data_IF_787018889172
#
_entry.id   IF_787018889172
#
_cell.length_a   1.000
_cell.length_b   1.000
_cell.length_c   1.000
_cell.angle_alpha   90.00
_cell.angle_beta   90.00
_cell.angle_gamma   90.00
#
_symmetry.space_group_name_H-M   'P 1'
#
loop_
_entity.id
_entity.type
_entity.pdbx_description
1 polymer ?
#
# COMPACT_ATOMS: atom_id res chain seq x y z
N UNK A 1 13.91 5.38 -8.25
CA UNK A 1 14.32 5.70 -7.05
C UNK A 1 14.45 4.67 -6.61
N UNK A 2 15.91 4.89 -4.93
CA UNK A 2 15.75 3.85 -4.22
C UNK A 2 16.19 4.04 -3.03
N UNK A 3 14.89 3.96 -2.15
CA UNK A 3 15.13 4.88 -0.58
C UNK A 3 15.34 3.68 0.27
N UNK A 4 16.00 3.57 1.72
CA UNK A 4 16.58 3.06 2.79
C UNK A 4 15.81 3.94 3.98
N UNK A 5 15.04 3.59 5.16
CA UNK A 5 14.60 4.32 5.96
C UNK A 5 14.89 3.17 7.23
N UNK A 6 15.58 3.09 7.59
CA UNK A 6 15.44 2.22 9.24
C UNK A 6 15.35 0.86 8.28
N UNK A 7 14.40 -0.29 8.66
CA UNK A 7 13.93 -0.86 8.28
C UNK A 7 12.59 -1.62 7.11
N UNK A 8 12.43 -0.32 6.35
CA UNK A 8 12.13 0.12 5.35
C UNK A 8 12.64 0.32 3.99
N UNK A 9 12.36 -1.21 2.92
CA UNK A 9 13.40 -0.03 1.28
C UNK A 9 12.07 0.10 1.00
N UNK A 10 12.28 1.52 0.01
CA UNK A 10 10.87 1.72 -0.95
C UNK A 10 11.89 1.73 -2.31
N UNK A 11 11.02 1.47 -3.50
CA UNK A 11 11.56 1.48 -4.88
C UNK A 11 10.70 2.14 -5.19
N UNK A 12 10.66 3.42 -5.85
CA UNK A 12 10.00 4.10 -6.48
C UNK A 12 10.26 4.75 -8.05
N UNK A 13 9.40 4.38 -8.95
CA UNK A 13 9.49 5.04 -9.97
C UNK A 13 8.01 5.72 -10.63
N UNK A 14 8.34 7.12 -10.12
CA UNK A 14 7.07 8.02 -11.15
C UNK A 14 7.29 8.87 -11.86
N UNK A 15 6.68 9.60 -13.02
CA UNK A 15 6.94 10.61 -13.93
C UNK A 15 5.39 10.77 -14.12
N UNK A 16 5.13 11.80 -13.01
CA UNK A 16 3.46 12.43 -13.87
C UNK A 16 2.98 12.31 -14.93
N UNK A 17 1.84 12.06 -14.76
CA UNK A 17 0.80 11.58 -15.98
C UNK A 17 0.98 10.51 -16.83
N UNK A 18 2.31 9.83 -16.96
CA UNK A 18 3.09 8.97 -16.99
C UNK A 18 2.94 7.07 -17.00
N UNK A 19 3.43 7.64 -15.37
CA UNK A 19 3.17 6.01 -14.84
C UNK A 19 4.35 6.20 -13.43
N UNK A 20 3.26 5.89 -12.46
CA UNK A 20 3.61 6.04 -10.85
C UNK A 20 3.58 4.10 -10.25
N UNK A 21 4.35 3.53 -10.14
CA UNK A 21 4.91 2.26 -9.44
C UNK A 21 5.64 2.26 -7.57
N UNK A 22 5.01 2.02 -7.11
CA UNK A 22 6.04 1.88 -5.42
C UNK A 22 5.97 0.42 -5.26
N UNK A 23 7.38 0.09 -4.88
CA UNK A 23 7.54 -0.87 -4.51
C UNK A 23 8.30 -1.33 -2.56
N UNK A 24 8.01 -2.10 -2.47
CA UNK A 24 8.63 -2.56 -0.97
C UNK A 24 9.24 -3.77 -0.72
N UNK A 25 10.20 -3.94 -1.48
CA UNK A 25 10.31 -5.59 -1.71
C UNK A 25 10.51 -6.74 -0.59
N UNK A 26 10.94 -5.99 0.92
CA UNK A 26 11.08 -6.71 1.97
C UNK A 26 9.70 -7.37 2.51
N UNK A 27 8.43 -6.56 1.74
CA UNK A 27 7.20 -7.04 2.31
C UNK A 27 6.38 -7.68 1.23
N UNK A 28 7.23 -7.56 -0.15
CA UNK A 28 6.55 -8.12 -1.58
C UNK A 28 5.35 -7.38 -1.77
N UNK A 29 5.45 -5.82 -1.84
CA UNK A 29 3.99 -5.08 -1.50
C UNK A 29 4.70 -4.57 -3.02
N UNK A 30 3.41 -4.02 -4.02
CA UNK A 30 3.40 -2.95 -4.89
C UNK A 30 1.78 -1.92 -4.06
N UNK A 31 2.81 -0.69 -4.23
CA UNK A 31 1.37 -0.12 -4.12
C UNK A 31 1.48 0.79 -5.57
N UNK A 32 0.32 1.07 -6.36
CA UNK A 32 0.69 1.65 -7.77
C UNK A 32 0.95 0.60 -8.88
N UNK A 33 0.71 0.54 -10.06
CA UNK A 33 1.38 -0.21 -10.81
C UNK A 33 1.09 0.51 -12.12
N UNK A 34 1.61 1.47 -12.54
CA UNK A 34 1.65 2.40 -13.82
C UNK A 34 2.36 1.49 -14.93
N UNK A 35 3.68 1.01 -14.57
CA UNK A 35 4.46 -0.23 -15.53
C UNK A 35 4.71 -0.75 -14.47
N UNK A 36 4.91 -2.49 -15.33
CA UNK A 36 5.38 -3.34 -14.66
C UNK A 36 6.79 -4.13 -14.95
N UNK A 37 7.65 -3.36 -13.91
CA UNK A 37 9.08 -3.97 -14.27
C UNK A 37 9.43 -5.01 -13.55
N UNK A 38 10.33 -5.57 -13.46
CA UNK A 38 10.99 -6.98 -13.23
C UNK A 38 10.87 -6.79 -11.74
N UNK A 39 10.98 -5.74 -10.65
CA UNK A 39 10.92 -5.98 -9.69
C UNK A 39 9.47 -5.80 -8.93
N UNK A 40 8.77 -4.95 -9.92
CA UNK A 40 7.29 -5.22 -9.36
C UNK A 40 6.89 -6.84 -9.94
N UNK A 41 7.21 -7.76 -10.71
CA UNK A 41 6.81 -9.03 -11.00
C UNK A 41 6.44 -9.86 -9.75
N UNK A 42 7.25 -9.42 -8.87
CA UNK A 42 7.81 -10.03 -7.51
C UNK A 42 7.10 -9.68 -6.40
N UNK A 43 5.83 -8.44 -6.64
CA UNK A 43 4.88 -7.84 -5.73
C UNK A 43 3.73 -9.35 -5.90
N UNK A 44 3.35 -9.64 -4.90
CA UNK A 44 2.39 -10.70 -5.01
C UNK A 44 1.03 -10.08 -4.22
N UNK A 45 0.95 -8.53 -3.91
CA UNK A 45 -0.13 -7.75 -3.21
C UNK A 45 0.55 -6.58 -3.88
N UNK A 46 -1.30 -6.33 -4.38
CA UNK A 46 -0.71 -4.92 -5.07
C UNK A 46 -1.78 -3.86 -4.88
N UNK A 47 -1.83 -2.53 -4.16
CA UNK A 47 -2.57 -1.71 -3.57
C UNK A 47 -2.82 -0.80 -4.31
N UNK A 48 -4.16 -0.65 -5.09
CA UNK A 48 -3.95 0.41 -6.32
C UNK A 48 -4.56 1.64 -5.43
N UNK A 49 -4.00 2.80 -5.54
CA UNK A 49 -4.41 3.92 -5.05
C UNK A 49 -6.18 4.46 -5.84
N UNK A 50 -6.13 4.68 -7.13
CA UNK A 50 -7.10 5.28 -8.04
C UNK A 50 -6.62 5.00 -9.29
N UNK A 51 -7.89 4.52 -10.31
CA UNK A 51 -7.69 3.60 -11.42
C UNK A 51 -7.14 4.65 -12.94
N UNK A 52 -6.90 5.97 -12.39
CA UNK A 52 -5.78 6.66 -13.28
C UNK A 52 -4.55 5.51 -14.25
N UNK A 53 -4.65 5.95 -16.01
CA UNK A 53 -3.76 5.13 -16.15
C UNK A 53 -2.39 4.92 -15.79
N UNK A 54 -1.83 5.95 -15.13
CA UNK A 54 -0.30 6.22 -15.16
C UNK A 54 -0.16 5.50 -13.54
N UNK A 55 -1.35 4.94 -12.57
CA UNK A 55 -1.76 4.10 -11.71
C UNK A 55 -1.55 2.42 -12.22
N UNK A 56 -2.33 2.20 -12.92
CA UNK A 56 -2.54 1.15 -13.18
C UNK A 56 -2.92 0.21 -14.50
N UNK A 57 -1.91 0.94 -15.70
CA UNK A 57 -1.85 0.39 -16.81
C UNK A 57 -0.92 -1.17 -16.89
N UNK A 58 0.29 -1.05 -15.89
CA UNK A 58 0.84 -1.88 -15.74
C UNK A 58 0.01 -3.72 -15.19
N UNK A 59 -0.95 -3.04 -14.79
CA UNK A 59 -1.40 -4.39 -14.16
C UNK A 59 -1.66 -5.99 -14.86
N UNK A 60 -2.66 -5.50 -16.25
CA UNK A 60 -2.89 -6.72 -17.33
C UNK A 60 -1.27 -7.34 -17.33
N UNK A 61 0.07 -6.79 -17.75
CA UNK A 61 1.59 -7.02 -17.72
C UNK A 61 1.80 -7.94 -16.92
N UNK A 62 1.93 -6.88 -15.52
CA UNK A 62 1.70 -7.55 -14.14
C UNK A 62 1.04 -9.00 -13.99
N UNK A 63 0.40 -9.40 -14.03
CA UNK A 63 -0.85 -10.44 -14.52
C UNK A 63 -0.80 -11.51 -15.07
N UNK A 64 -0.26 -11.28 -16.34
CA UNK A 64 0.04 -12.07 -17.33
C UNK A 64 1.14 -12.66 -17.44
N UNK A 65 2.18 -11.51 -17.09
CA UNK A 65 3.34 -12.29 -16.90
C UNK A 65 3.61 -13.39 -15.61
N UNK A 66 3.12 -13.14 -14.68
CA UNK A 66 3.08 -13.94 -13.16
C UNK A 66 2.39 -15.41 -13.79
N UNK A 67 0.78 -15.16 -14.87
CA UNK A 67 0.99 -16.45 -15.37
C UNK A 67 1.89 -17.61 -15.85
N UNK A 68 2.66 -16.62 -17.27
CA UNK A 68 3.33 -17.02 -18.00
C UNK A 68 4.62 -17.88 -17.12
N UNK A 69 4.92 -17.06 -16.16
CA UNK A 69 5.95 -17.59 -15.16
C UNK A 69 5.51 -18.47 -14.13
N UNK A 70 4.35 -19.22 -14.30
CA UNK A 70 3.68 -20.18 -13.62
C UNK A 70 3.48 -19.91 -11.84
N UNK A 71 3.71 -18.29 -11.44
CA UNK A 71 3.48 -17.92 -10.05
C UNK A 71 2.42 -17.84 -9.99
N UNK A 72 2.70 -17.41 -8.60
CA UNK A 72 0.99 -17.73 -8.03
C UNK A 72 0.48 -16.51 -8.22
N UNK A 73 -1.12 -16.68 -8.36
CA UNK A 73 -1.94 -15.38 -8.71
C UNK A 73 -2.13 -13.86 -7.62
N UNK A 74 -1.67 -13.14 -8.27
CA UNK A 74 -1.48 -11.61 -7.15
C UNK A 74 -2.88 -11.22 -6.73
N UNK A 75 -2.82 -10.74 -5.45
CA UNK A 75 -3.83 -9.44 -5.14
C UNK A 75 -3.79 -8.50 -5.58
N UNK A 76 -5.04 -7.43 -5.81
CA UNK A 76 -5.11 -6.35 -6.01
C UNK A 76 -6.18 -5.84 -4.91
N UNK A 77 -5.99 -4.62 -4.75
CA UNK A 77 -6.57 -4.40 -4.00
C UNK A 77 -6.71 -3.06 -4.18
N UNK A 78 -8.13 -2.85 -4.43
CA UNK A 78 -8.79 -1.66 -4.79
C UNK A 78 -10.45 -0.99 -4.48
N UNK A 79 -10.17 0.14 -4.16
CA UNK A 79 -11.38 1.42 -4.02
C UNK A 79 -12.62 0.73 -4.43
N UNK A 80 -13.35 0.21 -3.33
CA UNK A 80 -15.01 -0.46 -3.37
C UNK A 80 -15.70 0.53 -4.92
N UNK A 81 -15.33 1.77 -5.45
CA UNK A 81 -16.26 2.62 -6.02
C UNK A 81 -15.33 2.02 -7.31
N UNK A 82 -14.27 1.19 -7.60
CA UNK A 82 -14.10 1.25 -9.00
C UNK A 82 -13.78 -0.39 -9.06
N UNK A 83 -14.47 -1.02 -8.66
CA UNK A 83 -14.59 -2.87 -8.19
C UNK A 83 -14.88 -3.54 -9.33
N UNK A 84 -16.30 -2.82 -10.44
CA UNK A 84 -16.71 -3.42 -11.10
C UNK A 84 -16.15 -2.87 -12.62
N UNK A 85 -15.46 -1.45 -12.63
CA UNK A 85 -14.71 -1.08 -13.86
C UNK A 85 -13.57 -2.17 -13.97
N UNK A 86 -12.87 -2.20 -12.80
CA UNK A 86 -11.85 -3.40 -12.82
C UNK A 86 -11.99 -4.28 -13.11
N UNK A 87 -12.80 -5.17 -12.89
CA UNK A 87 -13.42 -6.42 -13.07
C UNK A 87 -13.24 -6.46 -14.77
N UNK A 88 -14.50 -5.76 -15.41
CA UNK A 88 -14.58 -5.04 -16.74
C UNK A 88 -13.66 -5.27 -17.72
N UNK A 89 -12.10 -4.64 -17.38
CA UNK A 89 -11.37 -4.41 -17.52
C UNK A 89 -10.61 -5.62 -18.00
N UNK A 90 -10.26 -6.51 -16.72
CA UNK A 90 -9.80 -7.58 -16.75
C UNK A 90 -10.42 -8.80 -17.49
N UNK A 91 -11.61 -8.75 -17.66
CA UNK A 91 -12.81 -9.93 -18.19
C UNK A 91 -12.24 -9.12 -19.97
N UNK A 92 -12.43 -7.73 -20.45
CA UNK A 92 -12.06 -7.43 -21.63
C UNK A 92 -10.52 -8.17 -22.06
N UNK A 93 -9.67 -7.77 -21.23
CA UNK A 93 -8.33 -8.31 -21.87
C UNK A 93 -8.26 -9.83 -21.98
N UNK A 94 -8.92 -10.83 -20.68
CA UNK A 94 -8.88 -12.48 -20.89
C UNK A 94 -9.46 -12.59 -22.30
N UNK A 95 -10.62 -11.62 -22.99
CA UNK A 95 -11.38 -11.80 -24.00
C UNK A 95 -10.36 -11.37 -25.23
N UNK A 96 -9.63 -10.66 -24.97
CA UNK A 96 -8.37 -10.33 -26.57
C UNK A 96 -7.41 -11.48 -26.28
N UNK A 97 -6.38 -11.60 -24.86
CA UNK A 97 -5.33 -12.16 -24.89
C UNK A 97 -5.77 -14.08 -24.81
N UNK A 98 -6.92 -14.29 -24.89
CA UNK A 98 -7.43 -15.27 -24.46
C UNK A 98 -6.76 -16.29 -23.53
N UNK A 99 -6.16 -15.80 -22.51
CA UNK A 99 -5.74 -16.12 -21.41
C UNK A 99 -6.27 -16.03 -20.24
N UNK A 100 -6.53 -16.36 -18.78
CA UNK A 100 -6.92 -16.86 -17.61
C UNK A 100 -6.50 -15.90 -17.08
N UNK A 101 -5.59 -15.21 -17.04
CA UNK A 101 -4.94 -13.95 -15.99
C UNK A 101 -5.62 -13.77 -14.65
N UNK A 102 -4.80 -14.78 -13.82
CA UNK A 102 -5.53 -15.49 -12.76
C UNK A 102 -5.45 -14.31 -11.46
N UNK A 103 -5.98 -13.88 -10.66
CA UNK A 103 -6.00 -13.14 -10.24
C UNK A 103 -7.05 -13.11 -9.20
N UNK A 104 -6.74 -12.33 -7.64
CA UNK A 104 -7.64 -11.98 -6.61
C UNK A 104 -8.48 -10.44 -6.52
N UNK A 105 -9.37 -9.90 -6.01
CA UNK A 105 -9.46 -8.82 -6.36
C UNK A 105 -10.06 -8.24 -4.59
N UNK A 106 -9.45 -7.46 -4.07
CA UNK A 106 -9.77 -7.44 -2.32
C UNK A 106 -10.21 -5.92 -2.84
N UNK A 107 -11.59 -5.84 -1.86
CA UNK A 107 -12.01 -3.99 -2.37
C UNK A 107 -11.27 -3.42 -0.69
N UNK A 108 -11.24 -1.93 -0.85
CA UNK A 108 -10.65 -1.04 0.11
C UNK A 108 -11.44 -0.14 0.25
N UNK A 109 -11.31 0.42 1.49
CA UNK A 109 -11.70 1.05 2.28
C UNK A 109 -11.44 1.93 2.98
N UNK A 110 -11.77 3.13 3.47
CA UNK A 110 -11.21 3.64 4.20
C UNK A 110 -10.92 3.13 5.84
N UNK A 111 -9.69 2.49 6.67
CA UNK A 111 -9.78 2.36 7.82
C UNK A 111 -9.97 0.88 7.61
N UNK A 112 -9.85 0.44 6.67
CA UNK A 112 -9.80 -1.04 6.62
C UNK A 112 -8.08 -1.58 6.09
N UNK A 113 -7.82 -2.67 7.18
CA UNK A 113 -7.00 -3.09 7.62
C UNK A 113 -6.74 -4.55 7.14
N UNK A 114 -5.10 -4.65 6.39
CA UNK A 114 -5.38 -5.61 5.50
C UNK A 114 -3.85 -6.33 6.72
N UNK A 115 -3.65 -7.47 7.13
CA UNK A 115 -2.55 -7.95 7.53
C UNK A 115 -1.82 -8.12 6.69
N UNK A 116 -0.18 -7.68 6.81
CA UNK A 116 0.20 -8.33 5.70
C UNK A 116 1.83 -9.40 6.29
N UNK A 117 1.64 -9.46 7.41
CA UNK A 117 2.53 -10.56 8.32
C UNK A 117 1.91 -9.77 9.73
N UNK A 118 2.78 -10.89 10.97
CA UNK A 118 2.29 -10.90 12.42
C UNK A 118 2.74 -9.58 12.47
N UNK A 119 4.07 -8.81 11.90
CA UNK A 119 4.20 -7.16 12.42
C UNK A 119 4.11 -6.28 11.86
N UNK A 120 3.25 -6.51 10.66
CA UNK A 120 2.79 -5.55 9.63
C UNK A 120 1.33 -5.49 8.92
N UNK A 121 0.85 -4.39 9.01
CA UNK A 121 -0.70 -4.51 8.87
C UNK A 121 -0.67 -2.87 7.68
N UNK A 122 -1.32 -2.92 6.43
CA UNK A 122 -1.78 -1.72 5.59
C UNK A 122 -2.94 -1.21 6.22
N UNK A 123 -2.94 0.23 6.33
CA UNK A 123 -4.38 0.60 6.28
C UNK A 123 -5.18 1.43 5.41
N UNK A 124 -6.14 1.38 4.91
CA UNK A 124 -6.02 2.59 4.18
C UNK A 124 -6.56 3.97 4.54
N UNK A 125 -7.05 4.80 3.84
CA UNK A 125 -7.86 6.02 4.20
C UNK A 125 -7.99 7.21 3.10
N UNK A 126 -8.75 8.23 2.93
CA UNK A 126 -8.52 9.23 1.76
C UNK A 126 -7.98 9.78 1.54
N UNK A 127 -7.74 9.71 0.17
CA UNK A 127 -7.09 11.12 -0.66
C UNK A 127 -8.02 11.86 -1.55
N UNK A 128 -7.67 13.07 -1.51
CA UNK A 128 -8.40 14.47 -2.06
C UNK A 128 -7.99 14.60 -3.36
N UNK A 129 -8.63 13.58 -3.90
CA UNK A 129 -8.57 13.77 -5.67
C UNK A 129 -9.67 13.72 -6.46
N UNK A 130 -9.69 14.20 -7.86
CA UNK A 130 -10.89 14.20 -8.85
C UNK A 130 -11.99 13.10 -8.92
N UNK A 131 -11.27 11.49 -8.88
CA UNK A 131 -11.42 10.64 -8.80
C UNK A 131 -11.71 9.66 -7.18
N UNK A 132 -11.84 8.88 -6.85
CA UNK A 132 -12.04 8.65 -5.88
C UNK A 132 -10.81 7.95 -5.21
N UNK A 133 -9.88 8.17 -4.41
CA UNK A 133 -8.47 8.09 -4.89
C UNK A 133 -8.04 7.11 -3.52
N UNK A 134 -7.48 7.12 -2.72
CA UNK A 134 -7.06 6.31 -1.39
C UNK A 134 -5.28 6.16 -0.93
N UNK A 135 -5.06 6.53 -0.19
CA UNK A 135 -3.42 6.07 0.22
C UNK A 135 -3.45 5.29 1.15
N UNK A 136 -2.63 4.61 1.08
CA UNK A 136 -2.16 3.38 1.81
C UNK A 136 -0.85 3.51 3.05
N UNK A 137 -1.37 3.51 4.60
CA UNK A 137 -0.06 3.64 5.21
C UNK A 137 0.22 1.94 5.37
N UNK A 138 1.16 1.83 5.89
CA UNK A 138 1.85 0.54 6.47
C UNK A 138 2.48 0.88 8.20
N UNK A 139 1.88 0.10 9.16
CA UNK A 139 2.03 0.09 10.64
C UNK A 139 2.74 -1.35 10.97
N UNK A 140 3.52 -0.53 11.87
CA UNK A 140 4.07 -1.87 12.66
C UNK A 140 3.33 -1.95 13.94
N UNK A 141 3.16 -3.22 14.02
CA UNK A 141 2.68 -3.61 15.56
C UNK A 141 3.91 -3.64 16.04
N UNK A 142 4.07 -3.07 17.23
CA UNK A 142 5.30 -3.25 18.55
C UNK A 142 4.31 -3.77 19.59
N UNK A 143 5.08 -4.45 20.49
CA UNK A 143 5.07 -4.59 21.67
C UNK A 143 5.87 -4.12 22.74
N UNK A 144 6.03 -3.78 24.22
CA UNK A 144 6.38 -3.39 24.71
C UNK A 144 6.34 -4.00 26.19
N UNK A 145 7.09 -4.52 26.94
CA UNK A 145 6.65 -5.29 28.07
C UNK A 145 6.32 -4.00 29.06
N UNK A 146 5.32 -4.27 29.90
CA UNK A 146 4.45 -3.00 30.86
C UNK A 146 5.29 -2.77 31.61
N UNK A 147 5.21 -1.46 32.09
CA UNK A 147 6.40 -1.42 33.48
C UNK A 147 6.41 -1.83 34.70
N UNK A 148 5.11 -2.30 35.10
CA UNK A 148 4.56 -3.74 36.27
C UNK A 148 5.92 -4.53 36.35
N UNK A 149 6.53 -5.41 34.82
CA UNK A 149 7.02 -6.18 34.77
C UNK A 149 7.88 -6.00 34.63
N UNK A 150 8.79 -4.93 34.70
CA UNK A 150 10.41 -4.46 34.16
C UNK A 150 10.93 -5.14 35.42
N UNK A 151 12.29 -5.69 34.99
CA UNK A 151 12.79 -6.60 35.62
C UNK A 151 12.40 -7.64 36.60
N UNK A 152 11.33 -8.24 36.20
CA UNK A 152 11.05 -9.97 36.29
C UNK A 152 12.08 -10.60 35.52
N UNK A 153 12.23 -11.79 36.55
CA UNK A 153 13.23 -12.87 35.81
C UNK A 153 12.14 -13.44 34.87
N UNK A 154 13.32 -13.84 33.87
CA UNK A 154 12.23 -14.25 32.09
C UNK A 154 11.49 -15.79 32.60
N UNK A 155 11.72 -16.21 33.26
CA UNK A 155 11.13 -17.81 33.89
C UNK A 155 9.84 -17.06 34.16
N UNK A 156 9.93 -16.59 35.31
CA UNK A 156 8.64 -15.74 36.01
C UNK A 156 7.47 -14.99 34.88
N UNK A 157 7.97 -14.77 33.90
CA UNK A 157 7.44 -13.91 32.55
C UNK A 157 6.71 -15.01 32.16
N UNK A 158 7.34 -16.02 32.28
CA UNK A 158 7.04 -17.34 30.64
C UNK A 158 5.63 -17.81 31.47
N UNK A 159 5.77 -18.17 32.94
CA UNK A 159 4.93 -18.99 34.03
C UNK A 159 3.44 -17.28 33.88
N UNK A 160 3.61 -16.52 33.63
CA UNK A 160 2.60 -15.31 34.11
C UNK A 160 2.05 -14.82 32.66
N UNK A 161 2.72 -15.46 31.34
CA UNK A 161 1.87 -15.82 30.05
C UNK A 161 1.39 -17.00 29.81
N UNK A 162 1.67 -18.35 31.08
CA UNK A 162 0.72 -19.46 30.65
C UNK A 162 -0.11 -19.19 31.30
N UNK A 163 -0.25 -18.18 32.15
CA UNK A 163 -1.56 -17.71 33.01
C UNK A 163 -2.61 -17.09 32.52
N UNK A 164 -2.11 -16.31 31.39
CA UNK A 164 -3.55 -16.04 30.38
C UNK A 164 -2.98 -14.04 30.73
N UNK A 165 -2.32 -13.62 31.96
CA UNK A 165 -2.14 -12.54 31.86
C UNK A 165 -1.26 -11.27 30.81
N UNK A 166 -1.67 -10.49 30.58
CA UNK A 166 -1.57 -9.69 29.26
C UNK A 166 -0.39 -8.54 30.14
N UNK A 167 1.24 -9.15 29.78
CA UNK A 167 1.97 -8.26 29.71
C UNK A 167 2.60 -7.81 29.19
N UNK A 168 2.10 -7.43 27.99
CA UNK A 168 2.52 -6.22 27.01
C UNK A 168 1.92 -5.35 26.41
N UNK A 169 1.93 -4.09 26.16
CA UNK A 169 0.85 -2.58 25.99
C UNK A 169 1.67 -2.82 24.19
N UNK A 170 0.45 -3.09 23.47
CA UNK A 170 0.33 -2.98 21.88
C UNK A 170 0.34 -1.77 21.63
N UNK A 171 1.02 -1.70 20.62
CA UNK A 171 0.88 0.21 19.89
C UNK A 171 1.04 -0.19 18.32
N UNK A 172 0.32 0.70 17.73
CA UNK A 172 0.69 0.82 15.66
C UNK A 172 1.33 1.96 15.88
N UNK A 173 2.23 1.56 15.29
CA UNK A 173 3.34 2.92 14.51
C UNK A 173 3.46 3.01 12.77
N UNK A 174 2.75 3.99 12.33
CA UNK A 174 3.07 4.20 11.04
C UNK A 174 4.27 4.60 10.82
N UNK A 175 4.53 3.41 9.71
CA UNK A 175 6.10 3.57 9.56
C UNK A 175 6.96 3.94 7.83
N UNK A 176 5.02 3.88 7.41
CA UNK A 176 5.77 4.04 5.68
C UNK A 176 4.14 4.82 5.05
N UNK A 177 4.26 5.80 4.45
CA UNK A 177 2.62 6.17 4.16
C UNK A 177 3.06 6.45 2.28
N UNK A 178 2.20 6.39 1.28
CA UNK A 178 1.71 6.71 0.09
C UNK A 178 0.49 7.36 0.28
N UNK A 179 0.36 8.83 -0.28
CA UNK A 179 -0.82 9.40 -0.30
C UNK A 179 -1.73 8.91 -1.50
N UNK A 180 -0.88 8.59 -2.67
CA UNK A 180 -1.77 8.54 -4.24
C UNK A 180 -1.81 9.99 -4.10
N UNK A 181 -2.39 10.56 -5.71
CA UNK A 181 -2.81 11.65 -6.25
C UNK A 181 -3.44 12.56 -5.28
N UNK A 182 -3.26 13.78 -4.65
CA UNK A 182 -4.05 14.24 -3.55
C UNK A 182 -3.35 15.55 -3.56
N UNK A 183 -4.17 16.34 -2.83
CA UNK A 183 -4.05 17.83 -2.62
C UNK A 183 -3.42 17.99 -1.21
N UNK A 184 -2.70 19.22 -0.69
CA UNK A 184 -2.07 19.12 0.79
C UNK A 184 -3.31 19.25 1.73
N UNK A 185 -4.30 19.26 1.80
CA UNK A 185 -5.32 19.55 2.70
C UNK A 185 -5.52 17.89 3.22
N UNK A 186 -4.91 16.44 2.44
CA UNK A 186 -4.89 15.34 3.33
C UNK A 186 -4.19 15.40 4.31
N UNK A 187 -2.92 16.31 4.58
CA UNK A 187 -2.24 16.27 5.81
C UNK A 187 -2.72 16.78 6.74
N UNK A 188 -4.14 17.46 6.61
CA UNK A 188 -5.14 17.92 7.44
C UNK A 188 -6.10 16.94 8.27
N UNK A 189 -6.56 15.95 6.78
CA UNK A 189 -7.74 15.41 6.90
C UNK A 189 -7.11 13.75 7.64
N UNK A 190 -5.98 13.75 7.63
CA UNK A 190 -5.31 12.49 8.19
C UNK A 190 -4.09 12.58 9.28
N UNK A 191 -4.36 13.26 10.15
CA UNK A 191 -3.61 12.68 11.56
C UNK A 191 -2.75 12.13 11.57
N UNK A 192 -2.51 10.74 11.12
CA UNK A 192 -1.66 9.73 11.52
C UNK A 192 -0.66 10.26 10.42
N UNK A 193 -0.86 10.84 9.51
CA UNK A 193 0.64 11.53 8.32
C UNK A 193 1.60 12.15 8.94
N UNK A 194 1.12 12.94 9.74
CA UNK A 194 2.05 13.87 10.61
C UNK A 194 2.96 13.05 11.51
N UNK A 195 2.52 11.66 12.12
CA UNK A 195 3.28 11.18 12.59
C UNK A 195 4.13 9.90 11.99
N UNK A 196 3.91 9.95 10.94
CA UNK A 196 4.88 8.84 9.99
C UNK A 196 6.32 9.04 10.06
N UNK A 197 6.61 7.75 9.89
CA UNK A 197 8.48 8.12 9.92
C UNK A 197 8.95 8.10 8.89
N UNK A 198 8.23 7.83 7.64
CA UNK A 198 8.52 7.80 6.37
C UNK A 198 7.23 8.69 5.46
N UNK A 199 7.15 9.42 4.68
CA UNK A 199 5.88 9.85 4.21
C UNK A 199 6.21 10.08 2.58
N UNK A 200 5.94 9.41 1.65
CA UNK A 200 5.77 9.81 0.09
C UNK A 200 4.34 10.51 -0.27
N UNK A 201 4.76 11.61 -1.10
CA UNK A 201 3.45 12.16 -1.70
C UNK A 201 4.00 12.23 -2.65
N UNK A 202 2.83 12.37 -3.66
CA UNK A 202 3.09 12.74 -4.93
C UNK A 202 2.94 14.10 -5.28
N UNK A 203 3.97 15.39 -5.68
CA UNK A 203 3.83 16.73 -5.76
C UNK A 203 3.66 16.96 -7.65
N UNK A 204 3.06 17.16 -8.35
CA UNK A 204 2.57 17.69 -9.88
C UNK A 204 3.19 18.75 -9.84
N UNK A 205 2.45 19.67 -9.25
CA UNK A 205 3.04 21.01 -9.46
C UNK A 205 3.74 21.56 -8.14
N UNK A 206 4.88 21.88 -8.26
CA UNK A 206 6.37 22.47 -7.17
C UNK A 206 5.93 23.83 -7.04
N UNK A 207 5.63 24.82 -8.23
CA UNK A 207 5.63 26.48 -8.42
C UNK A 207 4.36 26.96 -8.60
N UNK A 208 3.91 28.40 -8.49
CA UNK A 208 3.14 29.37 -9.03
C UNK A 208 2.78 29.39 -10.76
N UNK A 209 3.51 28.32 -11.51
CA UNK A 209 3.37 28.52 -13.17
C UNK A 209 2.27 27.70 -13.41
N UNK A 210 1.96 26.45 -12.34
CA UNK A 210 0.42 26.20 -12.66
C UNK A 210 -0.37 26.10 -11.38
N UNK A 211 -1.73 27.16 -11.64
CA UNK A 211 -2.75 27.12 -10.15
C UNK A 211 -3.34 26.04 -10.11
N UNK A 212 -3.87 25.73 -9.14
CA UNK A 212 -4.46 24.71 -8.97
C UNK A 212 -5.97 24.64 -9.56
N UNK A 213 -6.71 25.64 -9.63
CA UNK A 213 -7.39 25.84 -10.89
C UNK A 213 -7.08 25.46 -12.37
N UNK A 214 -6.12 25.52 -12.68
CA UNK A 214 -5.51 25.26 -14.03
C UNK A 214 -4.85 23.62 -14.15
N UNK A 215 -4.94 23.01 -12.81
CA UNK A 215 -4.26 21.78 -12.72
C UNK A 215 -5.05 20.87 -12.76
N UNK A 216 -7.02 20.93 -13.07
CA UNK A 216 -7.89 20.31 -13.10
C UNK A 216 -7.65 19.89 -14.41
#
# INVERSE_FOLDING_TARGET
MKIQYKNITLQAISTGGQYTSLILPTLKIGIDMGIASEDVMRCNRVFITHPHIDHIAGIIRHCSSREMMSMDAPTYYIGEEHRNAFEDMMNSWRRLNRSFLPYKLEVMYPKRDIAINNQYFIRAFRSIHKVPCLGYMLYEKRRKLKSEFLGTPGHEIARLREHGIELYDHTEVPVFAYTGDTTIEVMKREESLQNCQFLTIEITFFDDRVTPENAR
#
